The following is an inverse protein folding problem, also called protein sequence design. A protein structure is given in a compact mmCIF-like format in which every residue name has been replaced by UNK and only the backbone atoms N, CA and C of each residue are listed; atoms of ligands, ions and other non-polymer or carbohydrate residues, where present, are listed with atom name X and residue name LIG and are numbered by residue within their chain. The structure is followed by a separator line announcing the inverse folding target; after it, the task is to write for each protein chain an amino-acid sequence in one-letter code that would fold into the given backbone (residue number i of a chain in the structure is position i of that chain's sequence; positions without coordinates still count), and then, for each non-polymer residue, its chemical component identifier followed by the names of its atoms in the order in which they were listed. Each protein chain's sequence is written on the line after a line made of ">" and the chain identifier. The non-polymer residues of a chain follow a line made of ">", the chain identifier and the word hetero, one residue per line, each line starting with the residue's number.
data_IF_128462902218
#
_entry.id   IF_128462902218
#
_cell.length_a   1.000
_cell.length_b   1.000
_cell.length_c   1.000
_cell.angle_alpha   90.00
_cell.angle_beta   90.00
_cell.angle_gamma   90.00
#
_symmetry.space_group_name_H-M   'P 1'
#
loop_
_entity.id
_entity.type
_entity.pdbx_description
1 polymer ?
#
# COMPACT_ATOMS: atom_id res chain seq x y z
N UNK A 1 6.61 37.20 -0.95
CA UNK A 1 6.55 37.68 -0.03
C UNK A 1 5.20 38.20 0.17
N UNK A 2 4.06 37.95 0.83
CA UNK A 2 2.41 38.22 0.52
C UNK A 2 2.22 39.14 1.67
N UNK A 3 1.00 39.89 1.62
CA UNK A 3 0.78 40.96 2.23
C UNK A 3 0.10 39.64 3.86
N UNK A 4 0.54 40.54 5.23
CA UNK A 4 0.43 40.21 6.46
C UNK A 4 0.99 39.06 6.27
N UNK A 5 1.92 38.53 5.69
CA UNK A 5 2.92 37.24 6.42
C UNK A 5 3.86 37.92 7.16
N UNK A 6 4.69 37.43 8.33
CA UNK A 6 6.04 38.02 8.73
C UNK A 6 7.20 37.35 7.86
N UNK A 7 7.38 36.45 7.09
CA UNK A 7 8.71 35.67 6.57
C UNK A 7 7.56 35.11 5.07
N UNK A 8 8.72 35.30 4.21
CA UNK A 8 8.57 34.52 2.80
C UNK A 8 8.18 33.25 2.69
N UNK A 9 6.89 32.73 2.27
CA UNK A 9 6.09 31.21 2.48
C UNK A 9 5.36 30.84 1.30
N UNK A 10 5.97 29.73 0.45
CA UNK A 10 5.24 28.95 -0.48
C UNK A 10 4.10 28.54 -0.09
N UNK A 11 3.08 29.51 -0.94
CA UNK A 11 1.78 28.94 -0.36
C UNK A 11 0.89 28.63 -2.18
N UNK A 12 -0.24 27.94 -2.28
CA UNK A 12 -1.26 27.76 -3.33
C UNK A 12 -2.47 28.15 -2.79
N UNK A 13 -2.98 29.07 -3.21
CA UNK A 13 -4.71 29.27 -2.72
C UNK A 13 -4.95 30.23 -3.59
N UNK A 14 -6.46 29.59 -4.67
CA UNK A 14 -6.56 30.18 -5.96
C UNK A 14 -8.13 30.78 -5.30
N UNK A 15 -8.49 30.74 -4.48
CA UNK A 15 -9.56 31.63 -4.03
C UNK A 15 -10.06 31.49 -2.65
N UNK A 16 -10.65 32.57 -2.16
CA UNK A 16 -11.54 32.91 -0.70
C UNK A 16 -12.71 33.37 -0.98
N UNK A 17 -13.53 33.37 0.15
CA UNK A 17 -14.48 33.84 0.42
C UNK A 17 -14.59 35.59 1.02
N UNK A 18 -13.74 35.92 0.87
CA UNK A 18 -13.72 37.81 0.97
C UNK A 18 -12.99 38.76 -0.25
N UNK A 19 -13.31 39.34 0.06
CA UNK A 19 -13.64 40.40 -1.46
C UNK A 19 -11.77 40.98 -1.28
N UNK A 20 -10.94 41.07 -0.11
CA UNK A 20 -9.67 41.49 0.05
C UNK A 20 -8.46 40.39 -0.76
N UNK A 21 -8.87 39.18 -0.96
CA UNK A 21 -8.00 38.08 -1.08
C UNK A 21 -7.02 38.20 -1.96
N UNK A 22 -5.73 38.07 -2.11
CA UNK A 22 -4.74 38.02 -2.84
C UNK A 22 -5.17 36.70 -3.03
N UNK A 23 -4.89 36.05 -4.27
CA UNK A 23 -4.30 34.67 -5.17
C UNK A 23 -2.45 34.72 -4.93
N UNK A 24 -2.47 33.25 -3.90
CA UNK A 24 -1.14 33.02 -4.32
C UNK A 24 -1.26 31.65 -4.73
N UNK A 25 -0.01 31.53 -5.71
CA UNK A 25 0.11 30.37 -6.88
C UNK A 25 1.61 30.16 -6.59
N UNK A 26 1.72 30.11 -5.80
CA UNK A 26 3.05 28.89 -5.63
C UNK A 26 3.08 27.14 -6.16
N UNK A 27 3.95 26.57 -6.87
CA UNK A 27 3.64 25.38 -6.65
C UNK A 27 4.35 24.70 -6.17
N UNK A 28 5.08 25.07 -5.71
CA UNK A 28 6.05 24.34 -4.38
C UNK A 28 5.50 23.56 -3.70
N UNK A 29 4.19 23.92 -2.99
CA UNK A 29 3.57 22.87 -2.17
C UNK A 29 2.61 21.70 -3.31
N UNK A 30 2.16 21.81 -4.50
CA UNK A 30 1.75 20.99 -5.20
C UNK A 30 2.87 19.99 -5.47
N UNK A 31 3.74 20.63 -6.07
CA UNK A 31 4.73 19.42 -6.57
C UNK A 31 5.66 18.30 -5.40
N UNK A 32 5.53 19.18 -4.39
CA UNK A 32 6.50 18.44 -3.36
C UNK A 32 5.18 17.49 -2.91
N UNK A 33 4.23 17.98 -2.41
CA UNK A 33 2.73 16.71 -2.34
C UNK A 33 2.27 15.78 -3.14
N UNK A 34 2.82 15.99 -4.70
CA UNK A 34 2.84 14.92 -5.54
C UNK A 34 4.24 14.16 -5.79
N UNK A 35 5.35 14.58 -5.09
CA UNK A 35 6.47 13.74 -5.26
C UNK A 35 6.49 12.95 -4.16
N UNK A 36 5.78 13.59 -3.01
CA UNK A 36 5.71 12.52 -1.85
C UNK A 36 4.82 11.51 -1.22
N UNK A 37 3.97 11.73 -2.63
CA UNK A 37 2.79 11.17 -2.69
C UNK A 37 3.27 9.40 -3.39
N UNK A 38 3.91 10.12 -4.83
CA UNK A 38 4.15 9.04 -5.60
C UNK A 38 5.12 8.34 -4.83
N UNK A 39 6.29 8.62 -3.60
CA UNK A 39 7.22 7.89 -3.33
C UNK A 39 6.48 6.87 -2.54
N UNK A 40 5.18 7.48 -1.52
CA UNK A 40 4.49 6.31 -0.59
C UNK A 40 4.01 5.56 -1.74
N UNK A 41 3.49 5.88 -2.53
CA UNK A 41 2.48 4.43 -3.56
C UNK A 41 4.07 3.57 -3.95
N UNK A 42 5.34 4.17 -4.30
CA UNK A 42 6.57 3.50 -4.69
C UNK A 42 7.04 2.54 -4.23
N UNK A 43 6.86 2.89 -2.62
CA UNK A 43 8.25 2.31 -1.72
C UNK A 43 6.53 0.92 -1.03
N UNK A 44 5.02 1.48 -1.59
CA UNK A 44 4.03 0.06 -1.38
C UNK A 44 4.58 -0.70 -2.47
N UNK A 45 4.24 0.17 -3.50
CA UNK A 45 3.64 -1.13 -5.12
C UNK A 45 4.80 -1.47 -5.02
N UNK A 46 5.96 -1.22 -5.53
CA UNK A 46 7.28 -1.95 -6.00
C UNK A 46 7.46 -3.21 -5.54
N UNK A 47 7.32 -2.93 -4.01
CA UNK A 47 7.91 -4.32 -3.74
C UNK A 47 7.17 -5.54 -3.49
N UNK A 48 5.84 -5.20 -3.36
CA UNK A 48 4.54 -6.03 -3.75
C UNK A 48 4.27 -6.73 -4.92
N UNK A 49 4.79 -5.77 -5.88
CA UNK A 49 4.29 -6.15 -7.12
C UNK A 49 5.57 -7.51 -8.09
N UNK A 50 6.76 -6.71 -7.59
CA UNK A 50 8.21 -7.51 -7.71
C UNK A 50 8.26 -8.85 -7.60
N UNK A 51 7.32 -8.85 -6.11
CA UNK A 51 7.54 -10.07 -5.46
C UNK A 51 6.65 -11.18 -6.08
N UNK A 52 5.34 -10.70 -5.78
CA UNK A 52 4.18 -11.11 -6.77
C UNK A 52 4.36 -11.90 -8.45
N UNK A 53 5.14 -10.96 -9.01
CA UNK A 53 5.78 -11.32 -10.06
C UNK A 53 6.74 -13.00 -10.38
N UNK A 54 7.93 -12.50 -9.39
CA UNK A 54 8.57 -13.27 -9.30
C UNK A 54 7.75 -14.83 -8.66
N UNK A 55 6.81 -15.05 -7.90
CA UNK A 55 6.32 -16.09 -6.80
C UNK A 55 5.39 -16.48 -7.99
N UNK A 56 4.58 -15.87 -9.43
CA UNK A 56 3.84 -16.08 -10.23
C UNK A 56 4.61 -16.70 -11.40
N UNK A 57 6.06 -15.91 -11.50
CA UNK A 57 7.11 -16.90 -12.44
C UNK A 57 7.69 -18.14 -12.25
N UNK A 58 7.95 -18.11 -10.93
CA UNK A 58 8.74 -19.44 -10.99
C UNK A 58 8.03 -20.63 -9.57
N UNK A 59 6.70 -19.66 -8.43
CA UNK A 59 6.56 -20.75 -7.83
C UNK A 59 5.07 -20.91 -8.18
N UNK A 60 4.43 -20.46 -9.11
CA UNK A 60 2.50 -20.32 -9.15
C UNK A 60 2.79 -21.53 -10.10
N UNK A 61 1.19 -22.58 -9.74
CA UNK A 61 0.97 -23.80 -10.73
C UNK A 61 0.59 -23.00 -12.24
N UNK A 62 1.18 -23.88 -13.47
CA UNK A 62 0.60 -22.65 -14.44
C UNK A 62 -1.18 -22.67 -14.68
N UNK A 63 -1.72 -23.86 -14.22
CA UNK A 63 -3.38 -24.07 -13.93
C UNK A 63 -3.98 -22.44 -13.43
N UNK A 64 -3.29 -22.63 -12.37
CA UNK A 64 -3.69 -21.35 -11.30
C UNK A 64 -3.28 -19.75 -12.07
N UNK A 65 -1.40 -19.75 -12.34
CA UNK A 65 -1.45 -18.86 -13.14
C UNK A 65 -2.31 -18.02 -14.47
N UNK A 66 -2.60 -19.16 -15.28
CA UNK A 66 -3.80 -18.41 -16.02
C UNK A 66 -5.16 -18.25 -15.96
N UNK A 67 -5.50 -18.29 -14.25
CA UNK A 67 -6.18 -17.31 -13.77
C UNK A 67 -6.26 -16.41 -13.27
N UNK A 68 -4.84 -16.12 -12.68
CA UNK A 68 -4.24 -15.00 -11.51
C UNK A 68 -4.20 -13.82 -12.47
N UNK A 69 -3.17 -14.30 -14.00
CA UNK A 69 -2.69 -13.03 -14.68
C UNK A 69 -3.72 -12.15 -15.14
N UNK A 70 -5.02 -12.63 -15.78
CA UNK A 70 -5.91 -11.85 -16.31
C UNK A 70 -6.64 -11.04 -15.58
N UNK A 71 -6.86 -11.67 -13.92
CA UNK A 71 -7.32 -11.26 -12.80
C UNK A 71 -6.33 -9.30 -12.69
N UNK A 72 -5.22 -9.81 -12.77
CA UNK A 72 -3.99 -8.63 -12.45
C UNK A 72 -4.57 -7.88 -13.40
N UNK A 73 -4.02 -7.87 -15.03
CA UNK A 73 -4.67 -7.29 -16.37
C UNK A 73 -5.87 -6.12 -15.87
N UNK A 74 -7.14 -7.48 -15.33
CA UNK A 74 -8.35 -6.42 -15.38
C UNK A 74 -8.49 -4.84 -14.07
N UNK A 75 -7.54 -5.41 -13.11
CA UNK A 75 -7.19 -4.35 -12.53
C UNK A 75 -6.20 -3.34 -12.58
N UNK A 76 -5.46 -3.59 -14.20
CA UNK A 76 -4.74 -2.10 -14.85
C UNK A 76 -5.94 -1.88 -15.65
N UNK A 77 -6.95 -2.05 -16.00
CA UNK A 77 -8.12 -1.65 -16.45
C UNK A 77 -9.18 -0.53 -15.97
N UNK A 78 -9.01 -0.69 -14.82
CA UNK A 78 -9.79 0.31 -13.23
C UNK A 78 -9.59 1.60 -13.73
N UNK A 79 -10.39 2.59 -14.44
CA UNK A 79 -10.19 3.83 -14.55
C UNK A 79 -9.51 4.88 -12.79
N UNK A 80 -8.44 5.22 -13.45
CA UNK A 80 -7.79 5.82 -12.35
C UNK A 80 -8.98 6.77 -11.72
N UNK A 81 -9.66 7.18 -12.17
CA UNK A 81 -10.63 8.64 -11.64
C UNK A 81 -11.37 7.88 -10.59
N UNK A 82 -12.21 6.77 -10.63
CA UNK A 82 -13.07 5.87 -10.24
C UNK A 82 -12.26 5.54 -8.26
N UNK A 83 -10.81 5.13 -9.04
CA UNK A 83 -9.79 4.75 -8.01
C UNK A 83 -9.96 6.36 -6.59
N UNK A 84 -9.51 7.15 -7.47
CA UNK A 84 -9.05 8.39 -6.35
C UNK A 84 -10.36 8.94 -6.07
N UNK A 85 -11.82 8.41 -6.78
CA UNK A 85 -12.92 8.92 -5.86
C UNK A 85 -13.10 8.10 -4.57
N UNK A 86 -12.93 6.85 -5.12
CA UNK A 86 -12.90 6.07 -3.80
C UNK A 86 -12.09 6.31 -2.96
N UNK A 87 -11.07 6.65 -2.78
CA UNK A 87 -9.75 6.74 -1.84
C UNK A 87 -10.24 8.21 -1.34
N UNK A 88 -10.67 9.43 -2.23
CA UNK A 88 -11.00 10.48 -1.23
C UNK A 88 -12.21 10.01 -0.10
N UNK A 89 -13.48 9.38 -0.74
CA UNK A 89 -14.75 9.13 -0.18
C UNK A 89 -14.76 7.82 0.98
N UNK A 90 -14.07 7.19 0.98
CA UNK A 90 -13.89 5.92 1.60
C UNK A 90 -12.10 5.43 2.18
N UNK A 91 -11.83 5.71 1.70
CA UNK A 91 -10.40 4.82 2.08
C UNK A 91 -10.05 6.27 3.10
N UNK A 92 -9.91 7.70 2.71
CA UNK A 92 -8.90 8.70 3.42
C UNK A 92 -10.27 8.69 4.81
N UNK A 93 -11.48 8.76 5.25
CA UNK A 93 -11.95 8.55 6.19
C UNK A 93 -11.95 7.00 7.23
N UNK A 94 -11.48 6.14 6.58
CA UNK A 94 -11.22 4.95 7.07
C UNK A 94 -9.55 4.79 7.70
N UNK A 95 -8.71 5.25 6.83
CA UNK A 95 -7.35 5.67 7.64
C UNK A 95 -7.52 6.55 8.51
N UNK A 96 -7.85 7.37 8.33
CA UNK A 96 -8.39 8.74 9.46
C UNK A 96 -8.92 8.39 10.38
N UNK A 97 -9.61 7.58 10.53
CA UNK A 97 -10.09 6.93 12.02
C UNK A 97 -9.69 5.76 12.43
N UNK A 98 -8.61 4.69 11.12
CA UNK A 98 -8.10 4.16 12.20
C UNK A 98 -6.35 3.80 11.66
N UNK A 99 -5.85 4.95 11.84
CA UNK A 99 -4.22 4.73 11.21
C UNK A 99 -3.34 4.17 12.12
N UNK A 100 -3.84 3.43 13.57
CA UNK A 100 -2.69 2.36 13.98
C UNK A 100 -2.74 1.24 13.64
N UNK A 101 -4.44 1.06 12.71
CA UNK A 101 -5.07 -0.69 12.49
C UNK A 101 -3.70 -0.60 10.79
N UNK A 102 -4.21 0.19 10.21
CA UNK A 102 -3.26 0.31 8.62
C UNK A 102 -1.28 0.15 8.88
N UNK A 103 -1.02 0.83 9.80
CA UNK A 103 0.31 0.69 10.14
C UNK A 103 0.31 -0.74 10.44
N UNK A 104 -0.18 -1.47 11.30
CA UNK A 104 0.20 -2.32 12.40
C UNK A 104 -0.38 -3.44 10.92
N UNK A 105 -1.62 -3.67 10.11
CA UNK A 105 -1.30 -4.12 8.96
C UNK A 105 -0.04 -4.67 8.38
N UNK A 106 0.30 -3.26 7.96
CA UNK A 106 1.43 -3.09 7.25
C UNK A 106 2.86 -3.95 7.67
N UNK A 107 3.04 -4.67 8.31
CA UNK A 107 3.68 -4.73 9.42
C UNK A 107 3.58 -6.45 9.74
N UNK A 108 2.03 -6.40 10.34
CA UNK A 108 1.56 -7.78 10.61
C UNK A 108 1.22 -8.84 9.90
N UNK A 109 0.82 -8.52 8.44
CA UNK A 109 0.56 -9.10 6.92
C UNK A 109 1.56 -9.38 6.66
N UNK A 110 3.17 -9.23 6.02
CA UNK A 110 4.38 -9.96 5.62
C UNK A 110 4.98 -10.32 6.82
N UNK A 111 5.06 -10.20 7.85
CA UNK A 111 5.70 -10.84 8.81
C UNK A 111 5.04 -12.12 9.18
N UNK A 112 3.73 -12.23 9.60
CA UNK A 112 2.78 -12.98 9.30
C UNK A 112 2.86 -14.31 8.69
N UNK A 113 2.92 -13.53 7.21
CA UNK A 113 3.24 -14.34 6.03
C UNK A 113 4.06 -15.25 6.10
N UNK A 114 5.45 -14.34 6.50
CA UNK A 114 7.00 -15.16 5.82
C UNK A 114 7.06 -16.38 7.45
N UNK A 115 6.53 -16.09 8.52
CA UNK A 115 6.70 -16.65 9.84
C UNK A 115 5.16 -18.02 9.25
N UNK A 116 4.42 -18.01 9.13
CA UNK A 116 3.70 -18.55 8.88
C UNK A 116 4.32 -19.74 7.67
N UNK A 117 4.78 -19.02 6.59
CA UNK A 117 5.50 -19.84 5.54
C UNK A 117 6.47 -20.61 6.08
N UNK A 118 7.28 -19.96 7.02
CA UNK A 118 8.62 -20.90 7.79
C UNK A 118 7.81 -22.13 8.67
N UNK A 119 6.69 -22.01 9.51
CA UNK A 119 6.51 -23.15 10.33
C UNK A 119 5.36 -23.71 9.54
N UNK A 120 5.31 -23.51 8.25
CA UNK A 120 4.66 -24.31 7.30
C UNK A 120 5.78 -25.36 6.89
N UNK A 121 6.68 -25.02 6.49
CA UNK A 121 8.29 -25.70 6.44
C UNK A 121 8.41 -26.92 6.93
N UNK A 122 8.76 -26.23 8.31
CA UNK A 122 8.90 -27.55 9.18
C UNK A 122 7.76 -28.40 9.86
N UNK A 123 6.73 -28.51 9.05
CA UNK A 123 5.39 -29.41 9.05
C UNK A 123 5.83 -30.47 8.96
N UNK A 124 6.11 -31.87 9.94
CA UNK A 124 6.13 -33.30 9.34
C UNK A 124 5.41 -33.47 8.05
N UNK A 125 5.70 -34.09 6.73
CA UNK A 125 5.41 -34.58 5.60
C UNK A 125 4.13 -35.65 5.63
N UNK A 126 3.88 -36.32 6.94
CA UNK A 126 3.37 -37.48 6.81
C UNK A 126 1.54 -36.71 7.06
N UNK A 127 1.52 -35.47 7.55
CA UNK A 127 0.54 -35.17 8.07
C UNK A 127 -0.63 -34.73 6.92
N UNK A 128 -0.33 -35.37 5.68
CA UNK A 128 -1.38 -35.75 4.70
C UNK A 128 -2.32 -34.45 4.02
N UNK A 129 -1.94 -32.99 4.44
CA UNK A 129 -2.44 -31.78 4.02
C UNK A 129 -1.51 -31.11 2.52
N UNK A 130 -1.14 -31.76 1.98
CA UNK A 130 -0.08 -31.29 0.77
C UNK A 130 -0.52 -31.35 -0.41
N UNK A 131 -1.05 -29.84 -0.73
CA UNK A 131 -1.39 -29.05 -1.94
C UNK A 131 -0.31 -29.35 -2.76
N UNK A 132 -0.99 -29.95 -4.18
CA UNK A 132 -0.11 -30.00 -4.81
C UNK A 132 0.86 -28.76 -5.45
N UNK A 133 2.00 -29.59 -5.62
CA UNK A 133 3.19 -27.88 -6.13
C UNK A 133 2.71 -27.00 -6.72
N UNK A 134 2.89 -25.54 -5.97
CA UNK A 134 3.00 -24.03 -7.24
C UNK A 134 1.11 -24.02 -6.65
N UNK A 135 0.43 -24.79 -5.33
CA UNK A 135 -0.93 -24.16 -5.51
C UNK A 135 -0.97 -23.54 -3.88
N UNK A 136 0.05 -23.07 -3.45
CA UNK A 136 0.43 -22.71 -1.79
C UNK A 136 -0.50 -21.64 -1.86
N UNK A 137 -0.86 -20.82 -2.80
CA UNK A 137 -1.50 -19.47 -2.73
C UNK A 137 -2.77 -19.59 -2.17
N UNK A 138 -3.27 -21.13 -2.57
CA UNK A 138 -4.81 -21.07 -1.63
C UNK A 138 -4.73 -21.21 -0.80
N UNK A 139 -3.60 -21.72 0.30
CA UNK A 139 -3.62 -21.59 1.70
C UNK A 139 -2.82 -19.82 1.92
N UNK A 140 -2.26 -19.44 1.62
CA UNK A 140 -1.69 -17.90 1.95
C UNK A 140 -2.85 -17.09 1.82
N UNK A 141 -3.64 -17.20 0.94
CA UNK A 141 -4.94 -16.45 0.93
C UNK A 141 -5.64 -15.98 2.14
N UNK A 142 -6.11 -17.28 2.51
CA UNK A 142 -7.25 -16.93 3.63
C UNK A 142 -6.06 -17.00 5.26
N UNK A 143 -4.93 -16.87 5.28
CA UNK A 143 -4.02 -16.52 6.21
C UNK A 143 -3.76 -15.09 5.99
N UNK A 144 -3.45 -14.52 4.68
CA UNK A 144 -3.30 -13.20 4.57
C UNK A 144 -4.58 -12.65 5.59
N UNK A 145 -5.90 -12.79 5.11
CA UNK A 145 -7.17 -12.51 5.40
C UNK A 145 -7.34 -12.81 6.88
N UNK A 146 -6.99 -12.88 7.68
CA UNK A 146 -7.00 -13.92 9.11
C UNK A 146 -5.95 -13.06 9.82
N UNK A 147 -4.38 -13.02 9.15
CA UNK A 147 -3.47 -11.63 9.74
C UNK A 147 -3.85 -10.42 9.43
N UNK A 148 -4.73 -10.18 8.49
CA UNK A 148 -5.47 -8.79 7.85
C UNK A 148 -6.43 -9.10 9.33
N UNK A 149 -7.70 -9.26 9.89
CA UNK A 149 -8.28 -9.33 10.84
C UNK A 149 -7.66 -9.42 12.15
N UNK A 150 -6.87 -9.98 12.34
CA UNK A 150 -6.12 -10.14 13.69
C UNK A 150 -5.15 -8.71 13.67
N UNK A 151 -4.68 -8.27 12.98
CA UNK A 151 -4.03 -6.34 12.95
C UNK A 151 -4.71 -6.02 13.76
N UNK A 152 -6.34 -5.81 13.75
CA UNK A 152 -7.35 -4.81 14.30
C UNK A 152 -6.94 -4.80 15.67
N UNK A 153 -7.13 -6.04 16.35
CA UNK A 153 -6.75 -6.20 17.72
C UNK A 153 -5.78 -5.81 18.13
N UNK A 154 -4.41 -6.58 17.59
CA UNK A 154 -3.14 -5.61 17.89
C UNK A 154 -2.95 -4.25 18.12
N UNK A 155 -3.39 -3.29 16.79
CA UNK A 155 -3.69 -2.43 16.64
C UNK A 155 -4.36 -1.47 17.88
N UNK A 156 -4.95 -1.72 18.27
CA UNK A 156 -6.19 -1.38 19.68
C UNK A 156 -5.22 -1.87 20.86
N UNK A 157 -4.39 -2.97 20.80
CA UNK A 157 -3.52 -2.89 22.33
C UNK A 157 -1.67 -2.10 22.11
N UNK A 158 -1.21 -2.03 20.65
CA UNK A 158 -0.38 -0.97 20.35
C UNK A 158 -0.69 0.31 20.80
N UNK A 159 -2.11 0.75 20.14
CA UNK A 159 -2.57 2.27 20.73
C UNK A 159 -2.89 2.71 21.39
N UNK A 160 -2.85 1.55 22.88
CA UNK A 160 -3.93 1.74 24.10
C UNK A 160 -2.29 2.18 24.82
N UNK A 161 -1.08 0.73 24.52
CA UNK A 161 -0.25 1.14 24.95
C UNK A 161 0.80 2.11 24.78
N UNK A 162 0.95 2.19 23.58
CA UNK A 162 2.20 3.16 23.35
C UNK A 162 1.85 4.63 22.74
N UNK A 163 0.68 4.62 22.54
CA UNK A 163 0.29 6.13 21.74
C UNK A 163 -0.66 6.66 22.86
N UNK A 164 -1.08 6.43 24.02
CA UNK A 164 -1.93 6.88 24.59
C UNK A 164 -3.47 6.66 24.54
N UNK A 165 -4.10 5.53 23.89
CA UNK A 165 -5.21 5.64 22.98
C UNK A 165 -5.48 6.09 21.75
N UNK A 166 -4.94 6.76 21.17
CA UNK A 166 -5.41 7.29 19.83
C UNK A 166 -3.81 7.69 19.22
N UNK A 167 -3.51 6.91 18.17
CA UNK A 167 -2.06 7.02 17.57
C UNK A 167 -2.62 8.87 17.10
N UNK A 168 -3.46 9.28 16.05
CA UNK A 168 -3.35 10.69 15.30
C UNK A 168 -3.27 11.53 16.55
N UNK A 169 -3.66 11.76 17.31
CA UNK A 169 -3.54 12.92 18.55
C UNK A 169 -2.14 12.44 18.98
N UNK A 170 -1.99 11.64 19.08
CA UNK A 170 -0.07 11.36 19.48
C UNK A 170 0.50 11.94 18.53
N UNK A 171 0.38 11.45 17.25
CA UNK A 171 1.15 12.47 16.10
C UNK A 171 1.28 13.58 16.17
N UNK A 172 0.05 14.23 16.21
CA UNK A 172 -0.64 15.76 16.61
C UNK A 172 -0.12 16.28 17.29
N UNK A 173 0.20 16.14 18.85
CA UNK A 173 0.74 16.90 19.89
C UNK A 173 1.81 16.29 20.50
N UNK A 174 2.52 15.24 20.06
CA UNK A 174 3.71 14.27 20.46
C UNK A 174 4.68 14.72 18.99
N UNK A 175 4.55 14.69 18.05
CA UNK A 175 5.38 14.74 16.74
C UNK A 175 4.95 16.54 16.25
N UNK A 176 4.41 17.06 16.27
CA UNK A 176 3.58 18.63 16.07
C UNK A 176 3.32 18.35 14.26
N UNK A 177 2.54 17.15 14.13
CA UNK A 177 2.43 16.60 12.51
C UNK A 177 0.96 16.64 12.78
N UNK A 178 0.28 17.67 11.79
CA UNK A 178 -1.34 17.88 11.69
C UNK A 178 -1.73 16.55 10.95
N UNK A 179 -2.42 15.57 10.74
CA UNK A 179 -3.07 14.89 10.14
C UNK A 179 -4.79 14.64 9.52
N UNK A 180 -4.53 16.09 8.50
CA UNK A 180 -5.69 15.91 7.46
C UNK A 180 -5.83 14.61 6.81
N UNK A 181 -6.96 14.49 6.66
CA UNK A 181 -7.82 12.95 6.09
C UNK A 181 -7.75 12.63 5.18
N UNK A 182 -7.15 14.02 3.95
CA UNK A 182 -6.56 14.02 2.48
C UNK A 182 -5.12 14.48 2.38
N UNK A 183 -4.31 13.48 2.87
CA UNK A 183 -2.76 13.74 2.70
C UNK A 183 -2.44 12.79 1.78
N UNK A 184 -1.18 12.61 1.63
CA UNK A 184 -0.09 12.64 0.79
C UNK A 184 0.08 10.66 1.40
N UNK A 185 -0.35 10.41 2.37
CA UNK A 185 -0.06 9.04 2.42
C UNK A 185 -1.83 8.13 1.59
N UNK A 186 -3.35 8.91 2.22
CA UNK A 186 -4.00 8.31 1.64
C UNK A 186 -4.03 8.46 -0.01
N UNK A 187 -3.20 9.34 -0.40
CA UNK A 187 -3.12 9.34 -2.06
C UNK A 187 -1.66 7.93 -2.90
N UNK A 188 -0.91 8.58 -1.80
CA UNK A 188 0.33 7.23 -2.20
C UNK A 188 -0.49 5.54 -1.59
N UNK A 189 -0.99 4.96 -0.94
CA UNK A 189 -2.01 3.83 -0.64
C UNK A 189 -2.69 3.91 -2.10
N UNK A 190 -3.48 4.34 -2.40
CA UNK A 190 -4.91 4.76 -3.75
C UNK A 190 -3.76 4.45 -4.90
N UNK A 191 -2.88 5.58 -5.35
CA UNK A 191 -1.91 5.38 -6.62
C UNK A 191 -1.30 4.06 -6.45
N UNK A 192 -0.62 3.31 -5.40
CA UNK A 192 0.28 2.49 -5.22
C UNK A 192 -0.20 1.27 -5.11
N UNK A 193 -1.93 1.03 -4.86
CA UNK A 193 -3.13 0.32 -5.75
C UNK A 193 -2.91 0.10 -6.81
N UNK A 194 -2.98 1.44 -7.75
CA UNK A 194 -3.41 1.67 -9.42
C UNK A 194 -1.93 1.17 -10.17
N UNK A 195 -0.76 1.22 -9.57
CA UNK A 195 0.22 0.78 -10.17
C UNK A 195 0.79 -0.14 -10.25
N UNK A 196 0.42 -1.35 -8.97
CA UNK A 196 1.06 -2.61 -9.19
C UNK A 196 0.80 -3.46 -9.98
N UNK A 197 -0.64 -3.34 -10.68
CA UNK A 197 -0.65 -4.61 -12.09
C UNK A 197 0.21 -3.99 -12.96
N UNK A 198 1.17 -2.68 -12.97
CA UNK A 198 1.85 -2.15 -13.94
C UNK A 198 3.25 -2.51 -13.94
N UNK A 199 3.59 -2.41 -12.42
CA UNK A 199 4.56 -3.10 -12.49
C UNK A 199 5.06 -4.45 -12.54
N UNK A 200 3.83 -5.20 -11.67
CA UNK A 200 3.65 -6.99 -11.95
C UNK A 200 3.99 -7.22 -13.47
N UNK A 201 3.59 -7.01 -14.00
CA UNK A 201 3.35 -7.10 -15.56
C UNK A 201 4.73 -6.99 -16.54
N UNK A 202 5.60 -5.96 -16.18
CA UNK A 202 6.75 -5.63 -17.01
C UNK A 202 7.16 -6.41 -16.09
N UNK A 203 7.78 -6.68 -14.78
CA UNK A 203 8.36 -7.62 -13.81
C UNK A 203 8.71 -8.63 -14.67
N UNK A 204 7.05 -9.84 -14.89
CA UNK A 204 6.85 -10.58 -15.20
C UNK A 204 7.09 -11.42 -16.75
N UNK A 205 7.07 -9.95 -17.54
CA UNK A 205 7.51 -9.94 -19.01
C UNK A 205 9.12 -9.83 -18.86
N UNK A 206 9.84 -9.15 -18.17
CA UNK A 206 11.26 -9.13 -17.87
C UNK A 206 11.85 -10.84 -17.18
N UNK A 207 11.41 -11.41 -16.31
CA UNK A 207 11.59 -12.31 -16.02
C UNK A 207 11.47 -13.76 -17.10
N UNK A 208 10.33 -13.47 -18.04
CA UNK A 208 10.08 -14.33 -19.27
C UNK A 208 11.09 -14.18 -20.30
N UNK A 209 11.21 -13.22 -20.24
CA UNK A 209 12.69 -12.29 -21.70
C UNK A 209 14.16 -13.27 -21.70
N UNK A 210 14.32 -13.66 -19.79
CA UNK A 210 15.79 -14.22 -19.64
C UNK A 210 15.73 -15.44 -20.60
N UNK A 211 16.89 -15.98 -21.41
CA UNK A 211 16.26 -17.21 -21.88
C UNK A 211 17.10 -18.78 -20.85
N UNK A 212 16.42 -19.33 -21.51
CA UNK A 212 16.19 -20.86 -20.20
C UNK A 212 17.60 -21.34 -19.97
N UNK A 213 18.97 -21.19 -20.74
CA UNK A 213 20.46 -21.73 -20.08
C UNK A 213 21.07 -20.50 -19.52
N UNK A 214 20.87 -19.47 -19.05
CA UNK A 214 20.76 -18.86 -17.89
C UNK A 214 20.42 -19.04 -16.74
N UNK A 215 19.01 -19.41 -16.43
CA UNK A 215 18.11 -20.08 -15.45
C UNK A 215 18.90 -21.18 -14.82
N UNK A 216 19.09 -21.93 -16.01
CA UNK A 216 19.83 -23.68 -15.46
C UNK A 216 21.06 -24.01 -14.72
N UNK A 217 22.08 -22.62 -14.31
CA UNK A 217 22.70 -22.60 -13.80
C UNK A 217 23.35 -22.91 -12.42
#
# INVERSE_FOLDING_TARGET
>A
WYEGYENPEYIWQSSASSNDFEPKYSLMPLAFGTLKSAFYAMLMATPLAICGAIYTAYFMAPALRRKVKPLIELMEALPTVILGFLAGLWLAPFIETNLASVFTLFVVVPFGTLLFAYLWAQLPKDLGWQLPIGWDVLIIIPVVLALAWLSMPISDALEASLFGGNMRQWVSRDLGINFDQRNALVVGIAMGFAVIPTIFSITEDAIFSVPKHLTQG
#
